data_IF_294609577669
#
_entry.id   IF_294609577669
#
_cell.length_a   1.000
_cell.length_b   1.000
_cell.length_c   1.000
_cell.angle_alpha   90.00
_cell.angle_beta   90.00
_cell.angle_gamma   90.00
#
_symmetry.space_group_name_H-M   'P 1'
#
loop_
_entity.id
_entity.type
_entity.pdbx_description
1 polymer ?
#
# COMPACT_ATOMS: atom_id res chain seq x y z
N UNK A 1 -25.45 48.31 18.11
CA UNK A 1 -25.58 46.77 18.17
C UNK A 1 -24.18 46.45 16.54
N UNK A 2 -23.47 46.43 17.27
CA UNK A 2 -22.02 46.04 16.41
C UNK A 2 -22.01 44.45 16.28
N UNK A 3 -22.69 44.06 14.84
CA UNK A 3 -21.66 42.45 14.15
C UNK A 3 -20.54 42.67 14.53
N UNK A 4 -20.38 41.86 14.90
CA UNK A 4 -19.01 41.01 14.85
C UNK A 4 -19.06 39.95 13.55
N UNK A 5 -18.02 40.49 12.52
CA UNK A 5 -18.03 39.30 11.36
C UNK A 5 -16.85 38.55 11.66
N UNK A 6 -17.63 37.49 11.91
CA UNK A 6 -16.52 36.09 12.16
C UNK A 6 -15.96 36.12 10.87
N UNK A 7 -14.81 36.42 10.28
CA UNK A 7 -14.40 36.22 9.42
C UNK A 7 -14.10 34.35 9.66
N UNK A 8 -14.12 33.37 8.84
CA UNK A 8 -14.04 32.31 8.80
C UNK A 8 -12.73 32.50 7.88
N UNK A 9 -11.76 32.69 8.42
CA UNK A 9 -9.91 31.96 8.23
C UNK A 9 -10.27 30.92 7.77
N UNK A 10 -10.29 30.50 6.09
CA UNK A 10 -9.97 29.04 5.53
C UNK A 10 -8.44 29.39 5.52
N UNK A 11 -8.08 27.96 7.03
CA UNK A 11 -7.19 27.58 6.98
C UNK A 11 -6.44 27.30 5.77
N UNK A 12 -5.19 27.48 5.64
CA UNK A 12 -4.49 27.15 4.11
C UNK A 12 -4.25 25.30 4.07
N UNK A 13 -4.95 25.52 3.02
CA UNK A 13 -4.65 23.75 2.64
C UNK A 13 -3.10 23.08 2.63
N UNK A 14 -3.15 22.27 3.59
CA UNK A 14 -2.05 21.87 4.33
C UNK A 14 -1.10 21.26 2.72
N UNK A 15 -0.08 21.68 2.06
CA UNK A 15 0.34 20.97 1.20
C UNK A 15 0.58 19.60 0.73
N UNK A 16 0.55 18.86 -0.31
CA UNK A 16 0.73 17.56 0.24
C UNK A 16 1.71 17.04 0.91
N UNK A 17 3.12 17.42 0.67
CA UNK A 17 4.05 16.97 1.48
C UNK A 17 3.81 16.99 3.15
N UNK A 18 2.73 18.16 3.43
CA UNK A 18 2.63 18.18 4.95
C UNK A 18 1.73 16.84 5.22
N UNK A 19 0.50 17.04 4.56
CA UNK A 19 -0.26 15.96 4.56
C UNK A 19 0.40 13.96 4.55
N UNK A 20 1.46 13.88 4.10
CA UNK A 20 2.21 12.76 3.68
C UNK A 20 2.95 12.89 5.31
N UNK A 21 3.63 13.67 5.95
CA UNK A 21 4.50 13.82 6.72
C UNK A 21 3.25 13.43 8.35
N UNK A 22 2.42 14.25 7.68
CA UNK A 22 0.92 14.04 8.82
C UNK A 22 0.64 12.76 9.16
N UNK A 23 0.80 12.36 8.44
CA UNK A 23 -0.49 10.86 8.26
C UNK A 23 1.06 9.19 8.50
N UNK A 24 1.71 9.94 8.24
CA UNK A 24 3.23 9.05 9.39
C UNK A 24 3.28 9.39 10.87
N UNK A 25 3.48 10.63 11.10
CA UNK A 25 3.86 11.21 12.64
C UNK A 25 2.81 11.51 13.69
N UNK A 26 1.24 11.79 12.56
CA UNK A 26 -0.04 11.88 13.46
C UNK A 26 -1.18 11.56 12.27
N UNK A 27 -1.28 10.71 12.38
CA UNK A 27 -2.49 9.86 11.60
C UNK A 27 -3.77 10.72 11.98
N UNK A 28 -4.43 10.28 13.00
CA UNK A 28 -5.26 10.37 13.52
C UNK A 28 -5.86 11.92 13.66
N UNK A 29 -5.14 13.12 13.86
CA UNK A 29 -5.47 14.41 13.54
C UNK A 29 -5.64 15.09 12.22
N UNK A 30 -4.55 14.50 11.14
CA UNK A 30 -4.27 14.69 9.85
C UNK A 30 -5.41 13.99 8.79
N UNK A 31 -6.37 12.61 9.67
CA UNK A 31 -7.42 11.99 8.90
C UNK A 31 -8.57 13.16 9.10
N UNK A 32 -8.70 13.25 10.12
CA UNK A 32 -9.81 14.10 10.92
C UNK A 32 -9.78 15.44 9.50
N UNK A 33 -8.78 15.85 9.24
CA UNK A 33 -8.73 17.20 8.50
C UNK A 33 -9.33 16.67 7.26
N UNK A 34 -8.41 15.65 6.60
CA UNK A 34 -8.86 15.06 5.04
C UNK A 34 -10.57 14.55 5.05
N UNK A 35 -10.90 14.21 5.97
CA UNK A 35 -12.48 14.10 6.27
C UNK A 35 -13.25 15.00 5.87
N UNK A 36 -12.90 16.47 6.05
CA UNK A 36 -13.80 17.85 6.30
C UNK A 36 -13.55 18.01 5.27
N UNK A 37 -12.44 18.20 4.31
CA UNK A 37 -12.18 18.27 3.13
C UNK A 37 -11.42 17.73 1.74
N UNK A 38 -12.47 16.48 1.39
CA UNK A 38 -12.07 15.02 0.54
C UNK A 38 -11.00 15.45 -0.44
N UNK A 39 -9.68 15.51 -0.71
CA UNK A 39 -8.94 15.23 -1.66
C UNK A 39 -8.00 14.13 -2.35
N UNK A 40 -8.62 13.14 -3.05
CA UNK A 40 -7.99 12.19 -3.00
C UNK A 40 -6.65 12.12 -4.20
N UNK A 41 -7.35 12.61 -5.49
CA UNK A 41 -6.79 12.68 -6.65
C UNK A 41 -4.80 13.19 -6.02
N UNK A 42 -4.47 14.15 -6.17
CA UNK A 42 -3.22 14.17 -6.21
C UNK A 42 -2.31 13.68 -5.35
N UNK A 43 -2.97 13.12 -3.93
CA UNK A 43 -1.92 11.77 -3.00
C UNK A 43 -2.35 10.85 -4.02
N UNK A 44 -3.12 10.10 -4.55
CA UNK A 44 -3.22 9.23 -5.58
C UNK A 44 -2.48 9.00 -6.69
N UNK A 45 -2.31 10.28 -7.25
CA UNK A 45 -1.05 10.19 -7.85
C UNK A 45 0.52 10.43 -7.88
N UNK A 46 0.67 11.01 -6.27
CA UNK A 46 2.10 11.46 -5.98
C UNK A 46 2.51 10.22 -5.72
N UNK A 47 1.63 9.22 -4.74
CA UNK A 47 2.11 7.81 -4.57
C UNK A 47 2.29 7.10 -5.53
N UNK A 48 1.25 6.84 -6.83
CA UNK A 48 1.47 6.62 -7.51
C UNK A 48 3.07 6.64 -8.33
N UNK A 49 3.33 7.58 -8.93
CA UNK A 49 4.59 8.04 -9.22
C UNK A 49 5.84 7.78 -8.77
N UNK A 50 5.47 8.04 -7.36
CA UNK A 50 6.63 7.80 -6.46
C UNK A 50 6.67 5.73 -6.66
N UNK A 51 5.72 5.11 -6.24
CA UNK A 51 6.12 3.96 -6.65
C UNK A 51 6.54 3.50 -7.60
N UNK A 52 5.64 3.94 -8.97
CA UNK A 52 6.10 3.30 -10.02
C UNK A 52 7.46 4.02 -10.50
N UNK A 53 8.18 5.05 -10.34
CA UNK A 53 9.64 5.29 -10.61
C UNK A 53 10.60 4.65 -9.52
N UNK A 54 10.36 4.53 -8.87
CA UNK A 54 11.28 3.19 -7.84
C UNK A 54 11.12 1.97 -8.43
N UNK A 55 9.84 1.34 -9.09
CA UNK A 55 10.04 -0.27 -9.06
C UNK A 55 10.98 -0.43 -10.37
N UNK A 56 10.53 0.85 -11.36
CA UNK A 56 10.91 0.76 -12.69
C UNK A 56 12.63 1.55 -12.51
N UNK A 57 12.82 1.70 -11.80
CA UNK A 57 14.26 2.09 -11.66
C UNK A 57 15.38 1.20 -11.24
N UNK A 58 14.67 0.37 -10.71
CA UNK A 58 14.78 -1.35 -10.70
C UNK A 58 14.54 -2.14 -11.56
N UNK A 59 13.67 -1.92 -11.76
CA UNK A 59 13.24 -3.11 -13.22
C UNK A 59 14.15 -3.09 -14.58
N UNK A 60 14.61 -1.60 -14.75
CA UNK A 60 15.39 -1.81 -15.80
C UNK A 60 16.82 -1.78 -15.76
N UNK A 61 17.37 -2.38 -14.51
CA UNK A 61 18.85 -2.81 -14.06
C UNK A 61 18.98 -4.16 -14.50
N UNK A 62 20.21 -4.67 -14.85
CA UNK A 62 20.35 -6.33 -15.25
C UNK A 62 20.20 -6.58 -13.92
N UNK A 63 20.51 -6.31 -12.53
CA UNK A 63 20.00 -6.98 -10.86
C UNK A 63 18.35 -6.61 -10.87
N UNK A 64 17.70 -6.02 -11.42
CA UNK A 64 16.26 -5.49 -11.08
C UNK A 64 15.40 -6.89 -12.35
N UNK A 65 16.23 -6.94 -13.28
CA UNK A 65 15.73 -8.21 -14.32
C UNK A 65 16.05 -9.63 -14.09
N UNK A 66 17.03 -9.67 -13.58
CA UNK A 66 17.21 -11.22 -13.43
C UNK A 66 16.09 -11.00 -11.71
N UNK A 67 15.88 -10.67 -11.24
CA UNK A 67 15.25 -10.63 -9.62
C UNK A 67 14.05 -10.78 -10.42
N UNK A 68 13.41 -10.43 -11.53
CA UNK A 68 12.02 -10.99 -12.13
C UNK A 68 12.14 -11.92 -12.56
N UNK A 69 13.42 -12.58 -13.53
CA UNK A 69 13.19 -14.18 -14.11
C UNK A 69 13.10 -14.97 -12.91
N UNK A 70 13.52 -14.61 -11.29
CA UNK A 70 13.91 -15.63 -10.61
C UNK A 70 12.54 -15.62 -9.72
N UNK A 71 12.26 -14.48 -10.46
CA UNK A 71 10.33 -14.46 -9.10
C UNK A 71 9.37 -15.01 -9.72
N UNK A 72 9.50 -14.87 -11.32
CA UNK A 72 9.02 -15.90 -12.31
C UNK A 72 9.16 -17.35 -11.93
N UNK A 73 10.17 -17.76 -11.96
CA UNK A 73 10.54 -19.30 -11.98
C UNK A 73 10.21 -19.42 -10.51
N UNK A 74 10.20 -19.32 -9.45
CA UNK A 74 10.17 -19.11 -7.57
C UNK A 74 8.26 -19.38 -8.26
N UNK A 75 7.46 -18.34 -8.51
CA UNK A 75 5.89 -18.16 -8.87
C UNK A 75 5.77 -19.65 -9.86
N UNK A 76 6.18 -20.23 -10.43
CA UNK A 76 6.20 -21.48 -11.61
C UNK A 76 5.63 -22.73 -10.33
N UNK A 77 7.61 -22.60 -9.98
CA UNK A 77 7.40 -24.09 -9.20
C UNK A 77 6.57 -24.12 -7.93
N UNK A 78 5.77 -22.99 -7.05
CA UNK A 78 5.22 -22.97 -6.26
C UNK A 78 4.12 -23.31 -6.53
N UNK A 79 3.33 -23.40 -8.22
CA UNK A 79 2.36 -23.99 -8.34
C UNK A 79 2.30 -25.22 -8.89
N UNK A 80 3.64 -26.07 -9.00
CA UNK A 80 4.04 -27.14 -8.79
C UNK A 80 4.38 -27.70 -11.09
N UNK A 81 4.78 -26.46 -11.55
CA UNK A 81 5.31 -26.09 -13.30
C UNK A 81 6.72 -26.71 -13.08
N UNK A 82 6.90 -27.71 -13.85
CA UNK A 82 8.47 -27.49 -14.29
C UNK A 82 8.81 -26.55 -15.20
N UNK A 83 10.26 -26.31 -15.18
CA UNK A 83 10.58 -25.31 -16.11
C UNK A 83 11.81 -25.98 -16.92
N UNK A 84 11.77 -25.98 -17.99
CA UNK A 84 12.76 -26.47 -18.94
C UNK A 84 13.96 -25.03 -19.29
N UNK A 85 15.07 -25.47 -19.69
CA UNK A 85 16.51 -24.38 -19.31
C UNK A 85 15.88 -23.67 -20.99
N UNK A 86 15.15 -23.83 -21.56
CA UNK A 86 14.28 -23.52 -23.15
C UNK A 86 13.38 -22.31 -22.48
N UNK A 87 12.41 -22.68 -21.49
CA UNK A 87 11.64 -21.78 -20.94
C UNK A 87 12.07 -20.09 -20.54
N UNK A 88 13.11 -21.09 -19.26
CA UNK A 88 14.04 -20.09 -18.68
C UNK A 88 15.06 -18.79 -19.68
N UNK A 89 15.00 -19.71 -20.80
CA UNK A 89 16.28 -18.92 -21.66
C UNK A 89 15.60 -17.75 -21.88
N UNK A 90 14.07 -17.87 -22.49
CA UNK A 90 12.88 -17.39 -23.16
C UNK A 90 12.65 -16.21 -22.24
N UNK A 91 12.38 -16.52 -20.90
CA UNK A 91 11.77 -15.54 -19.87
C UNK A 91 13.23 -14.45 -20.43
N UNK A 92 14.23 -14.69 -19.60
CA UNK A 92 15.62 -13.93 -20.02
C UNK A 92 15.81 -13.10 -20.70
N UNK A 93 15.49 -13.48 -22.17
CA UNK A 93 15.58 -13.28 -23.29
C UNK A 93 14.61 -11.57 -23.33
N UNK A 94 13.54 -12.15 -22.63
CA UNK A 94 12.36 -11.17 -22.57
C UNK A 94 12.34 -10.24 -21.68
N UNK A 95 12.83 -10.41 -20.61
CA UNK A 95 13.07 -9.55 -19.11
C UNK A 95 13.71 -8.32 -19.25
N UNK A 96 14.11 -7.90 -20.50
CA UNK A 96 14.21 -6.03 -20.61
C UNK A 96 12.78 -5.81 -20.80
N UNK A 97 12.04 -5.99 -21.41
CA UNK A 97 10.53 -5.54 -21.86
C UNK A 97 9.66 -5.85 -20.81
N UNK A 98 9.47 -7.05 -20.19
CA UNK A 98 8.52 -7.58 -18.84
C UNK A 98 9.14 -7.40 -17.57
N UNK A 99 10.20 -6.87 -17.47
CA UNK A 99 10.39 -6.64 -15.70
C UNK A 99 9.72 -5.37 -15.66
N UNK A 100 10.31 -4.02 -16.42
CA UNK A 100 9.47 -2.98 -16.58
C UNK A 100 7.81 -3.01 -16.56
N UNK A 101 7.31 -3.65 -17.27
CA UNK A 101 5.70 -3.90 -17.58
C UNK A 101 5.37 -4.56 -16.15
N UNK A 102 5.81 -5.41 -15.54
CA UNK A 102 5.37 -6.14 -14.32
C UNK A 102 5.73 -5.02 -13.47
N UNK A 103 6.72 -4.16 -13.55
CA UNK A 103 7.08 -3.00 -12.24
C UNK A 103 5.64 -1.67 -12.62
N UNK A 104 5.18 -1.41 -13.84
CA UNK A 104 3.91 -0.34 -13.69
C UNK A 104 2.80 -1.00 -13.07
N UNK A 105 2.75 -2.63 -13.74
CA UNK A 105 1.80 -3.71 -13.10
C UNK A 105 1.34 -3.31 -11.64
N UNK A 106 2.18 -3.60 -11.01
CA UNK A 106 2.46 -4.07 -9.92
C UNK A 106 2.17 -1.92 -9.08
N UNK A 107 2.91 -0.91 -9.51
CA UNK A 107 2.36 0.52 -8.74
C UNK A 107 0.82 0.62 -9.33
N UNK A 108 0.28 0.24 -10.14
CA UNK A 108 -1.24 0.67 -10.97
C UNK A 108 -1.76 -0.20 -9.74
N UNK A 109 -1.81 -1.81 -9.58
CA UNK A 109 -2.29 -2.43 -8.98
C UNK A 109 -2.51 -1.73 -7.15
N UNK A 110 -0.86 -1.42 -6.62
CA UNK A 110 -1.04 -0.86 -5.31
C UNK A 110 -2.16 0.57 -5.36
N UNK A 111 -2.37 1.22 -6.37
CA UNK A 111 -3.48 2.37 -7.00
C UNK A 111 -4.88 2.16 -6.94
N UNK A 112 -4.77 0.75 -7.32
CA UNK A 112 -6.58 0.38 -7.69
C UNK A 112 -6.71 -0.19 -6.01
N UNK A 113 -5.95 -0.51 -5.15
CA UNK A 113 -6.52 -1.43 -3.98
C UNK A 113 -7.50 -0.19 -2.68
N UNK A 114 -7.17 1.05 -3.04
CA UNK A 114 -7.96 1.91 -2.60
C UNK A 114 -9.21 2.05 -2.50
N UNK A 115 -9.62 1.85 -4.18
CA UNK A 115 -10.94 1.84 -5.18
C UNK A 115 -11.76 0.81 -4.56
N UNK A 116 -10.90 -0.92 -4.75
CA UNK A 116 -11.51 -1.85 -4.55
C UNK A 116 -12.26 -2.04 -2.64
N UNK A 117 -11.04 -1.60 -1.64
CA UNK A 117 -11.61 -1.52 -0.67
C UNK A 117 -12.73 -0.34 -0.87
N UNK A 118 -12.56 1.24 -0.79
CA UNK A 118 -13.51 1.79 -1.06
C UNK A 118 -14.92 1.31 -1.13
N UNK A 119 -15.37 0.54 -2.14
CA UNK A 119 -16.60 -0.09 -2.87
C UNK A 119 -16.91 -1.40 -1.23
N UNK A 120 -15.56 -2.15 -1.13
CA UNK A 120 -16.05 -3.29 -0.14
C UNK A 120 -16.23 -2.40 1.25
N UNK A 121 -16.03 -1.56 1.76
CA UNK A 121 -16.37 -0.82 2.70
C UNK A 121 -17.49 0.20 2.72
N UNK A 122 -17.67 0.29 1.70
CA UNK A 122 -19.01 1.18 1.33
C UNK A 122 -20.31 0.32 1.68
N UNK A 123 -20.03 -1.30 0.96
CA UNK A 123 -21.03 -2.18 0.89
C UNK A 123 -21.40 -3.08 2.61
N UNK A 124 -20.09 -2.84 2.69
CA UNK A 124 -20.45 -3.69 4.48
C UNK A 124 -20.25 -3.02 5.74
N UNK A 125 -19.94 -1.54 5.69
CA UNK A 125 -20.30 -0.96 6.86
C UNK A 125 -21.50 0.07 6.50
N UNK A 126 -22.29 0.16 7.78
CA UNK A 126 -23.56 1.03 8.01
C UNK A 126 -22.40 2.21 9.81
N UNK A 127 -22.46 3.56 9.09
CA UNK A 127 -22.44 3.97 10.46
C UNK A 127 -23.03 4.16 11.30
N UNK A 128 -22.77 4.44 12.60
CA UNK A 128 -23.55 3.57 13.69
C UNK A 128 -24.01 5.27 14.32
N UNK A 129 -24.24 6.43 13.72
CA UNK A 129 -24.52 7.56 14.04
C UNK A 129 -24.43 8.37 12.20
N UNK A 130 -25.38 8.89 11.68
CA UNK A 130 -25.32 10.44 11.05
C UNK A 130 -25.81 9.62 9.56
N UNK A 131 -25.34 10.43 8.90
CA UNK A 131 -25.13 10.15 7.29
C UNK A 131 -23.94 8.97 6.64
N UNK A 132 -24.21 8.41 5.71
CA UNK A 132 -23.48 7.15 5.20
C UNK A 132 -22.60 8.17 4.24
N UNK A 133 -21.23 7.93 4.80
CA UNK A 133 -20.12 8.74 3.85
C UNK A 133 -20.00 8.18 2.88
N UNK A 134 -19.52 9.46 1.71
CA UNK A 134 -19.92 9.48 0.39
C UNK A 134 -18.00 8.83 0.18
N UNK A 135 -18.25 8.19 -1.01
CA UNK A 135 -17.34 7.24 -1.63
C UNK A 135 -15.91 7.82 -1.64
N UNK A 136 -16.02 9.20 -2.17
CA UNK A 136 -15.09 10.27 -2.15
C UNK A 136 -14.44 10.42 -1.10
N UNK A 137 -15.62 10.34 0.41
CA UNK A 137 -14.43 10.59 1.42
C UNK A 137 -14.01 9.05 2.10
N UNK A 138 -14.55 7.79 1.50
CA UNK A 138 -14.01 6.57 2.13
C UNK A 138 -12.30 6.77 1.12
N UNK A 139 -12.77 6.88 -0.12
CA UNK A 139 -11.50 6.29 -1.09
C UNK A 139 -10.16 8.18 -0.23
N UNK A 140 -10.80 9.16 0.25
CA UNK A 140 -10.00 10.12 0.60
C UNK A 140 -8.76 9.45 1.54
N UNK A 141 -9.54 9.21 2.56
CA UNK A 141 -9.03 8.51 3.71
C UNK A 141 -8.23 7.28 2.98
N UNK A 142 -8.80 6.45 2.31
CA UNK A 142 -7.52 5.00 2.37
C UNK A 142 -6.57 5.48 0.81
N UNK A 143 -6.65 6.62 0.41
CA UNK A 143 -5.41 7.36 -0.62
C UNK A 143 -4.61 8.02 -0.07
N UNK A 144 -5.26 8.61 1.40
CA UNK A 144 -3.97 9.16 2.14
C UNK A 144 -3.09 7.85 2.63
N UNK A 145 -4.50 7.02 3.49
CA UNK A 145 -3.34 5.53 3.83
C UNK A 145 -1.99 5.07 2.78
N UNK A 146 -2.39 5.32 1.63
CA UNK A 146 -1.23 4.45 0.72
C UNK A 146 -0.28 5.40 1.24
N UNK A 147 0.11 6.34 1.34
CA UNK A 147 1.35 7.11 1.97
C UNK A 147 2.05 5.85 2.74
N UNK A 148 1.84 5.34 3.18
CA UNK A 148 2.68 4.46 4.21
C UNK A 148 3.15 3.18 3.33
N UNK A 149 2.27 2.56 2.14
CA UNK A 149 2.62 2.12 0.67
C UNK A 149 4.31 2.80 0.07
N UNK A 150 3.93 3.92 -0.05
CA UNK A 150 4.55 4.67 -0.91
C UNK A 150 6.51 4.43 0.15
N UNK A 151 5.71 4.57 1.40
CA UNK A 151 7.16 4.61 2.03
C UNK A 151 7.35 3.33 2.55
N UNK A 152 7.30 2.02 2.14
CA UNK A 152 7.33 0.86 1.88
C UNK A 152 7.99 0.59 1.31
N UNK A 153 8.04 1.32 -0.31
CA UNK A 153 8.61 1.10 -1.60
C UNK A 153 9.89 2.36 -1.37
N UNK A 154 9.97 3.06 -1.15
CA UNK A 154 11.16 3.58 -0.73
C UNK A 154 12.26 3.00 0.43
N UNK A 155 11.66 1.84 1.21
CA UNK A 155 12.64 1.31 2.04
C UNK A 155 13.00 -0.22 1.31
N UNK A 156 12.20 -0.52 0.47
CA UNK A 156 12.14 -1.81 0.12
C UNK A 156 12.81 -1.68 -1.09
N UNK A 157 12.91 -1.21 -2.19
CA UNK A 157 13.69 -0.79 -3.20
C UNK A 157 15.19 -1.00 -3.14
N UNK A 158 15.61 0.12 -1.80
CA UNK A 158 16.97 -0.27 -2.13
C UNK A 158 17.37 -1.72 -1.15
N UNK A 159 16.60 -1.93 -0.73
CA UNK A 159 16.86 -3.89 0.05
C UNK A 159 16.80 -4.96 -1.17
N UNK A 160 15.81 -4.44 -1.69
CA UNK A 160 15.61 -5.58 -3.29
C UNK A 160 16.93 -5.36 -3.96
N UNK A 161 17.32 -4.01 -4.14
CA UNK A 161 18.35 -4.25 -4.95
C UNK A 161 19.73 -4.82 -4.08
N UNK A 162 20.14 -4.24 -3.12
CA UNK A 162 21.43 -5.41 -2.16
C UNK A 162 21.10 -7.15 -1.96
N UNK A 163 19.83 -7.09 -2.11
CA UNK A 163 19.57 -8.51 -2.10
C UNK A 163 19.21 -9.16 -3.41
N UNK A 164 19.26 -9.00 -4.33
CA UNK A 164 19.24 -8.77 -5.73
C UNK A 164 18.07 -9.70 -6.23
N UNK A 165 16.63 -9.24 -5.01
CA UNK A 165 15.76 -10.19 -4.98
C UNK A 165 14.59 -9.31 -4.95
N UNK A 166 13.38 -9.40 -5.74
CA UNK A 166 11.92 -8.99 -5.67
C UNK A 166 11.21 -9.45 -4.35
N UNK A 167 11.98 -10.68 -3.10
CA UNK A 167 11.03 -11.55 -2.43
C UNK A 167 11.03 -9.99 -1.36
N UNK A 168 9.89 -9.93 -0.58
CA UNK A 168 9.65 -8.90 0.31
C UNK A 168 10.81 -8.51 1.49
N UNK A 169 11.06 -7.95 1.49
CA UNK A 169 12.24 -6.98 2.81
C UNK A 169 11.65 -6.58 3.56
N UNK A 170 10.19 -6.33 3.64
CA UNK A 170 9.53 -5.45 4.93
C UNK A 170 8.33 -6.99 5.64
N UNK A 171 8.50 -8.13 5.06
CA UNK A 171 7.88 -9.34 5.78
C UNK A 171 8.14 -9.29 7.32
N UNK A 172 7.71 -10.23 8.03
CA UNK A 172 7.61 -10.31 9.29
C UNK A 172 9.17 -11.39 9.22
N UNK A 173 8.76 -12.33 8.60
CA UNK A 173 10.00 -13.76 8.71
C UNK A 173 10.89 -13.00 8.16
N UNK A 174 11.33 -11.71 7.87
CA UNK A 174 12.56 -11.06 7.77
C UNK A 174 13.05 -10.57 8.89
N UNK A 175 12.59 -10.53 10.10
CA UNK A 175 12.94 -10.37 11.34
C UNK A 175 12.86 -10.93 11.86
N UNK A 176 13.08 -12.86 11.96
CA UNK A 176 13.10 -13.59 12.56
C UNK A 176 14.42 -14.66 11.75
N UNK A 177 15.51 -14.21 11.30
CA UNK A 177 16.69 -14.85 10.79
C UNK A 177 16.72 -16.56 11.24
N UNK A 178 16.03 -16.85 12.22
CA UNK A 178 16.61 -18.30 12.68
C UNK A 178 15.43 -19.74 12.23
N UNK A 179 14.34 -18.68 11.78
CA UNK A 179 13.18 -19.82 11.48
C UNK A 179 13.52 -20.39 10.10
N UNK A 180 13.43 -21.56 10.16
CA UNK A 180 13.83 -22.70 9.37
C UNK A 180 12.35 -22.15 8.00
N UNK A 181 12.85 -21.66 6.91
CA UNK A 181 12.30 -21.30 5.62
C UNK A 181 11.35 -22.38 4.86
N UNK A 182 11.28 -23.44 5.54
CA UNK A 182 10.45 -24.66 5.03
C UNK A 182 9.24 -24.66 5.97
N UNK A 183 9.43 -23.92 7.55
CA UNK A 183 8.24 -24.04 8.46
C UNK A 183 6.77 -23.53 8.34
N UNK A 184 5.66 -23.94 8.42
CA UNK A 184 4.99 -23.45 8.30
C UNK A 184 4.96 -22.02 8.61
N UNK A 185 5.14 -22.18 10.04
CA UNK A 185 5.31 -20.63 10.21
C UNK A 185 6.07 -19.60 9.60
N UNK A 186 6.86 -19.72 8.85
CA UNK A 186 7.68 -19.09 7.90
C UNK A 186 6.91 -18.70 7.19
N UNK A 187 6.18 -19.34 6.23
CA UNK A 187 5.36 -19.28 5.09
C UNK A 187 4.67 -18.01 5.68
N UNK A 188 3.98 -18.09 6.80
CA UNK A 188 2.77 -17.49 7.25
C UNK A 188 3.57 -16.05 7.80
N UNK A 189 4.29 -15.98 8.19
CA UNK A 189 5.24 -14.81 8.35
C UNK A 189 5.48 -14.19 6.87
N UNK A 190 6.03 -14.74 6.60
CA UNK A 190 6.13 -14.42 4.85
C UNK A 190 5.23 -13.59 3.44
N UNK A 191 3.93 -13.93 4.23
CA UNK A 191 3.03 -13.28 3.55
C UNK A 191 2.34 -11.60 4.72
N UNK A 192 3.02 -11.84 5.55
CA UNK A 192 2.86 -10.46 6.42
C UNK A 192 3.47 -9.72 6.63
N UNK A 193 2.95 -8.69 5.89
CA UNK A 193 4.03 -7.30 5.71
C UNK A 193 3.77 -6.03 6.40
N UNK A 194 4.73 -5.81 7.35
CA UNK A 194 4.89 -4.63 8.29
C UNK A 194 3.81 -3.53 7.49
N UNK A 195 4.03 -2.56 6.75
CA UNK A 195 3.96 -2.10 6.34
C UNK A 195 2.19 -1.53 5.88
N UNK A 196 2.11 -3.33 5.52
CA UNK A 196 0.54 -3.13 4.96
C UNK A 196 -0.25 -3.33 6.41
N UNK A 197 -0.12 -3.88 7.72
CA UNK A 197 -0.74 -4.30 9.08
C UNK A 197 -0.52 -2.49 9.18
N UNK A 198 0.57 -1.44 9.02
CA UNK A 198 0.23 -0.12 9.22
C UNK A 198 -0.82 0.38 8.53
N UNK A 199 -0.90 0.33 7.28
CA UNK A 199 -1.30 0.84 6.31
C UNK A 199 -3.19 0.42 6.59
N UNK A 200 -2.99 -0.57 7.07
CA UNK A 200 -4.61 -1.24 7.74
C UNK A 200 -4.90 -0.31 9.36
N UNK A 201 -3.76 -0.13 9.90
CA UNK A 201 -4.11 0.65 11.11
C UNK A 201 -4.66 2.41 10.57
N UNK A 202 -3.81 2.71 9.83
CA UNK A 202 -3.69 4.18 9.61
C UNK A 202 -5.24 4.10 8.68
N UNK A 203 -5.65 3.28 7.62
CA UNK A 203 -7.11 3.54 7.41
C UNK A 203 -8.41 2.91 8.25
N UNK A 204 -7.76 2.26 8.88
CA UNK A 204 -9.02 2.04 9.94
C UNK A 204 -8.93 3.24 10.95
N UNK A 205 -7.75 4.28 11.46
CA UNK A 205 -7.76 4.93 12.11
C UNK A 205 -9.33 6.17 10.98
N UNK A 206 -8.91 6.54 10.32
CA UNK A 206 -9.52 7.21 9.01
C UNK A 206 -11.25 6.79 9.12
N UNK A 207 -11.30 5.83 8.34
CA UNK A 207 -12.76 4.98 8.69
C UNK A 207 -12.98 5.14 9.77
N UNK A 208 -12.87 4.95 11.20
CA UNK A 208 -13.20 5.04 12.78
C UNK A 208 -13.84 6.43 12.57
N UNK A 209 -13.45 7.57 12.39
CA UNK A 209 -13.86 8.54 12.05
C UNK A 209 -14.98 8.91 10.99
N UNK A 210 -14.99 8.41 10.08
CA UNK A 210 -16.39 8.63 9.14
C UNK A 210 -17.25 7.88 9.38
N UNK A 211 -16.89 6.26 9.92
CA UNK A 211 -18.41 5.66 10.43
C UNK A 211 -18.92 5.53 11.73
N UNK A 212 -17.93 6.61 12.75
CA UNK A 212 -17.89 6.36 14.00
C UNK A 212 -18.03 5.19 14.46
N UNK A 213 -17.64 4.27 14.37
CA UNK A 213 -17.12 3.04 14.79
C UNK A 213 -15.47 2.78 15.71
N UNK A 214 -15.30 2.19 16.82
CA UNK A 214 -14.16 2.11 17.12
C UNK A 214 -13.05 1.50 16.45
N UNK A 215 -12.34 2.41 16.04
CA UNK A 215 -11.03 1.84 15.08
C UNK A 215 -10.30 -0.08 15.87
N UNK A 216 -10.63 -0.34 16.64
CA UNK A 216 -10.34 -1.45 16.95
C UNK A 216 -10.77 -2.57 16.60
N UNK A 217 -11.92 -2.38 16.10
CA UNK A 217 -12.65 -3.40 15.47
C UNK A 217 -12.37 -3.32 13.96
N UNK A 218 -12.13 -2.41 13.40
CA UNK A 218 -12.27 -2.13 11.95
C UNK A 218 -10.54 -2.47 11.50
N UNK A 219 -9.71 -2.39 12.64
CA UNK A 219 -7.77 -3.08 12.50
C UNK A 219 -8.37 -4.11 12.29
N UNK A 220 -9.44 -5.27 13.71
CA UNK A 220 -9.50 -6.28 13.14
C UNK A 220 -10.22 -6.76 12.47
N UNK A 221 -11.11 -6.29 11.93
CA UNK A 221 -11.94 -7.06 10.38
C UNK A 221 -10.98 -6.81 9.21
N UNK A 222 -10.53 -5.43 8.85
CA UNK A 222 -9.28 -5.51 7.76
C UNK A 222 -8.22 -6.29 8.03
N UNK A 223 -7.52 -6.78 9.52
CA UNK A 223 -6.63 -7.44 9.37
C UNK A 223 -6.70 -9.10 9.12
N UNK A 224 -7.82 -9.33 9.66
CA UNK A 224 -8.71 -10.73 9.33
C UNK A 224 -8.94 -11.04 7.82
N UNK A 225 -9.48 -9.93 7.24
CA UNK A 225 -9.35 -9.63 5.56
C UNK A 225 -8.23 -9.88 4.81
N UNK A 226 -7.17 -9.39 5.69
CA UNK A 226 -5.88 -9.61 4.82
C UNK A 226 -5.37 -11.12 5.09
N UNK A 227 -5.50 -11.67 5.99
CA UNK A 227 -4.62 -13.10 6.74
C UNK A 227 -5.68 -14.18 6.20
N UNK A 228 -7.08 -13.79 5.40
CA UNK A 228 -7.67 -15.35 4.58
C UNK A 228 -7.57 -14.58 3.26
#
# INVERSE_FOLDING_TARGET
MSCLHVSSRSLPLDSLPRRGVGIISRPRPTLARIVTTPTWVPVLVATFLIIASLLLAFAVTDVGRQAFVDQWERSRLAFGQSLDDTEYARMEARSASLAPLYALGSALVTVLIPFIVAGTVRLALRPTEGATPSFGQVLAVLSHANVVLALRQVVATPVAFVRESLSSATTVVQLVPSLDETSPLARFFGGVDLFVVWWIVVAALGLSILYRRPARQLVASMTLAYLV
#
